data_IF_559712479409
#
_entry.id   IF_559712479409
#
_cell.length_a   1.000
_cell.length_b   1.000
_cell.length_c   1.000
_cell.angle_alpha   90.00
_cell.angle_beta   90.00
_cell.angle_gamma   90.00
#
_symmetry.space_group_name_H-M   'P 1'
#
loop_
_entity.id
_entity.type
_entity.pdbx_description
1 polymer ?
2 polymer ?
#
# COMPACT_ATOMS: atom_id res chain seq x y z
N UNK A 1 15.21 10.18 -2.48
CA UNK A 1 16.05 9.61 -1.39
C UNK A 1 16.19 8.10 -1.57
N UNK A 2 16.95 7.47 -0.68
CA UNK A 2 17.16 6.02 -0.75
C UNK A 2 15.84 5.28 -0.56
N UNK A 3 14.97 5.85 0.27
CA UNK A 3 13.66 5.26 0.55
C UNK A 3 12.59 5.72 -0.44
N UNK A 4 13.02 6.34 -1.55
CA UNK A 4 12.08 6.82 -2.56
C UNK A 4 11.18 5.68 -3.04
N UNK A 5 11.78 4.52 -3.29
CA UNK A 5 11.05 3.35 -3.75
C UNK A 5 10.01 2.95 -2.69
N UNK A 6 10.38 3.04 -1.40
CA UNK A 6 9.45 2.71 -0.33
C UNK A 6 8.30 3.70 -0.33
N UNK A 7 8.65 4.97 -0.47
CA UNK A 7 7.69 6.03 -0.49
C UNK A 7 6.75 5.81 -1.66
N UNK A 8 7.33 5.43 -2.78
CA UNK A 8 6.57 5.16 -3.99
C UNK A 8 5.81 3.84 -3.87
N UNK A 9 6.43 2.87 -3.24
CA UNK A 9 5.82 1.55 -3.00
C UNK A 9 4.57 1.76 -2.19
N UNK A 10 4.65 2.67 -1.23
CA UNK A 10 3.53 2.99 -0.42
C UNK A 10 2.53 3.78 -1.22
N UNK A 11 3.03 4.73 -1.99
CA UNK A 11 2.14 5.57 -2.76
C UNK A 11 1.44 4.86 -3.87
N UNK A 12 2.17 4.13 -4.67
CA UNK A 12 1.53 3.43 -5.75
C UNK A 12 0.45 2.53 -5.15
N UNK A 13 0.76 1.93 -3.99
CA UNK A 13 -0.20 1.09 -3.28
C UNK A 13 -1.46 1.88 -2.96
N UNK A 14 -1.27 3.11 -2.46
CA UNK A 14 -2.39 3.99 -2.12
C UNK A 14 -3.18 4.41 -3.35
N UNK A 15 -2.44 4.79 -4.39
CA UNK A 15 -3.06 5.25 -5.62
C UNK A 15 -3.90 4.12 -6.23
N UNK A 16 -3.39 2.89 -6.12
CA UNK A 16 -4.12 1.71 -6.58
C UNK A 16 -5.31 1.48 -5.63
N UNK A 17 -5.05 1.75 -4.35
CA UNK A 17 -6.04 1.63 -3.28
C UNK A 17 -7.20 2.62 -3.52
N UNK A 18 -6.83 3.80 -4.02
CA UNK A 18 -7.78 4.88 -4.27
C UNK A 18 -8.36 4.86 -5.69
N UNK A 19 -8.04 3.85 -6.49
CA UNK A 19 -8.59 3.81 -7.85
C UNK A 19 -10.09 3.55 -7.80
N UNK A 20 -10.88 4.31 -8.52
CA UNK A 20 -12.37 4.19 -8.49
C UNK A 20 -12.96 3.04 -9.32
N UNK A 21 -12.17 2.05 -9.77
CA UNK A 21 -12.78 0.98 -10.59
C UNK A 21 -12.16 -0.40 -10.35
N UNK A 22 -11.10 -0.47 -9.55
CA UNK A 22 -10.46 -1.76 -9.26
C UNK A 22 -11.24 -2.51 -8.20
N UNK A 23 -11.20 -3.85 -8.28
CA UNK A 23 -11.89 -4.67 -7.29
C UNK A 23 -10.91 -5.06 -6.20
N UNK A 24 -11.43 -5.53 -5.07
CA UNK A 24 -10.60 -5.92 -3.94
C UNK A 24 -9.44 -6.81 -4.35
N UNK A 25 -9.66 -7.66 -5.36
CA UNK A 25 -8.61 -8.57 -5.83
C UNK A 25 -7.53 -7.86 -6.64
N UNK A 26 -7.93 -7.05 -7.64
CA UNK A 26 -6.95 -6.35 -8.46
C UNK A 26 -6.10 -5.43 -7.60
N UNK A 27 -6.74 -4.69 -6.70
CA UNK A 27 -5.99 -3.80 -5.81
C UNK A 27 -5.04 -4.64 -4.96
N UNK A 28 -5.57 -5.72 -4.41
CA UNK A 28 -4.80 -6.65 -3.59
C UNK A 28 -3.65 -7.24 -4.40
N UNK A 29 -3.91 -7.47 -5.69
CA UNK A 29 -2.92 -8.04 -6.59
C UNK A 29 -1.82 -7.06 -6.87
N UNK A 30 -2.22 -5.81 -7.11
CA UNK A 30 -1.27 -4.77 -7.38
C UNK A 30 -0.42 -4.60 -6.15
N UNK A 31 -1.05 -4.70 -4.97
CA UNK A 31 -0.32 -4.61 -3.72
C UNK A 31 0.62 -5.79 -3.63
N UNK A 32 0.11 -6.98 -3.95
CA UNK A 32 0.91 -8.19 -3.92
C UNK A 32 2.13 -8.06 -4.81
N UNK A 33 1.89 -7.53 -6.00
CA UNK A 33 2.95 -7.30 -6.98
C UNK A 33 3.93 -6.26 -6.45
N UNK A 34 3.37 -5.28 -5.75
CA UNK A 34 4.15 -4.20 -5.12
C UNK A 34 5.11 -4.79 -4.10
N UNK A 35 4.57 -5.60 -3.20
CA UNK A 35 5.40 -6.25 -2.15
C UNK A 35 6.47 -7.12 -2.82
N UNK A 36 6.05 -7.89 -3.82
CA UNK A 36 6.93 -8.78 -4.55
C UNK A 36 7.97 -7.99 -5.33
N UNK A 37 7.54 -6.85 -5.84
CA UNK A 37 8.42 -5.98 -6.61
C UNK A 37 8.04 -4.52 -6.39
N UNK A 38 8.69 -3.88 -5.45
CA UNK A 38 8.41 -2.46 -5.11
C UNK A 38 8.89 -1.50 -6.19
N UNK A 39 9.96 -1.87 -6.88
CA UNK A 39 10.49 -1.03 -7.95
C UNK A 39 9.43 -0.95 -9.05
N UNK A 40 8.66 -2.02 -9.16
CA UNK A 40 7.59 -2.13 -10.15
C UNK A 40 6.30 -1.47 -9.64
N UNK A 41 6.32 -0.93 -8.43
CA UNK A 41 5.12 -0.31 -7.84
C UNK A 41 4.44 0.68 -8.79
N UNK A 42 5.25 1.43 -9.54
CA UNK A 42 4.73 2.39 -10.50
C UNK A 42 4.00 1.68 -11.62
N UNK A 43 4.58 0.55 -12.00
CA UNK A 43 4.05 -0.29 -13.06
C UNK A 43 2.74 -0.92 -12.66
N UNK A 44 2.65 -1.24 -11.39
CA UNK A 44 1.48 -1.87 -10.81
C UNK A 44 0.40 -0.85 -10.69
N UNK A 45 0.84 0.33 -10.34
CA UNK A 45 -0.02 1.48 -10.27
C UNK A 45 -0.52 1.75 -11.68
N UNK A 46 0.39 1.56 -12.63
CA UNK A 46 0.08 1.74 -14.04
C UNK A 46 -0.93 0.72 -14.48
N UNK A 47 -0.68 -0.51 -14.06
CA UNK A 47 -1.55 -1.61 -14.35
C UNK A 47 -2.90 -1.36 -13.74
N UNK A 48 -2.87 -0.79 -12.55
CA UNK A 48 -4.07 -0.48 -11.82
C UNK A 48 -4.85 0.58 -12.55
N UNK A 49 -4.16 1.64 -12.96
CA UNK A 49 -4.81 2.70 -13.70
C UNK A 49 -5.37 2.12 -14.98
N UNK A 50 -4.69 1.10 -15.49
CA UNK A 50 -5.13 0.43 -16.71
C UNK A 50 -6.34 -0.43 -16.42
N UNK A 51 -6.27 -1.14 -15.29
CA UNK A 51 -7.36 -2.01 -14.88
C UNK A 51 -8.56 -1.17 -14.50
N UNK A 52 -8.29 -0.10 -13.77
CA UNK A 52 -9.31 0.82 -13.33
C UNK A 52 -9.93 1.48 -14.54
N UNK A 53 -9.07 1.91 -15.46
CA UNK A 53 -9.55 2.55 -16.68
C UNK A 53 -10.38 1.56 -17.48
N UNK A 54 -9.91 0.32 -17.52
CA UNK A 54 -10.61 -0.74 -18.23
C UNK A 54 -11.97 -0.96 -17.57
N UNK A 55 -11.98 -0.88 -16.24
CA UNK A 55 -13.21 -1.05 -15.47
C UNK A 55 -13.97 0.27 -15.35
N UNK A 56 -13.37 1.34 -15.88
CA UNK A 56 -13.97 2.67 -15.85
C UNK A 56 -14.81 2.90 -17.10
N UNK A 57 -15.65 3.91 -17.08
CA UNK A 57 -16.54 4.26 -18.21
C UNK A 57 -15.81 5.11 -19.24
N UNK A 58 -16.42 5.24 -20.41
CA UNK A 58 -15.87 6.03 -21.51
C UNK A 58 -16.96 6.85 -22.19
N UNK B 1 -3.02 16.29 1.48
CA UNK B 1 -4.47 16.57 1.29
C UNK B 1 -5.18 16.35 2.63
N UNK B 2 -5.14 15.10 3.10
CA UNK B 2 -5.77 14.73 4.37
C UNK B 2 -5.16 15.53 5.53
N UNK B 3 -3.84 15.67 5.48
CA UNK B 3 -3.07 16.41 6.48
C UNK B 3 -1.61 16.39 6.06
N UNK B 4 -0.71 16.90 6.92
CA UNK B 4 0.71 16.90 6.60
C UNK B 4 1.22 15.46 6.53
N UNK B 5 0.39 14.53 7.01
CA UNK B 5 0.71 13.12 7.00
C UNK B 5 0.54 12.50 5.63
N UNK B 6 0.08 13.28 4.65
CA UNK B 6 -0.07 12.73 3.30
C UNK B 6 1.29 12.20 2.86
N UNK B 7 2.33 12.97 3.19
CA UNK B 7 3.70 12.59 2.90
C UNK B 7 4.10 11.40 3.78
N UNK B 8 3.79 11.54 5.07
CA UNK B 8 4.13 10.53 6.09
C UNK B 8 3.39 9.21 5.86
N UNK B 9 2.13 9.31 5.41
CA UNK B 9 1.29 8.16 5.19
C UNK B 9 1.84 7.24 4.10
N UNK B 10 2.28 7.80 2.98
CA UNK B 10 2.79 6.97 1.89
C UNK B 10 4.00 6.17 2.38
N UNK B 11 4.83 6.76 3.23
CA UNK B 11 5.99 6.04 3.74
C UNK B 11 5.50 4.83 4.54
N UNK B 12 4.43 5.00 5.32
CA UNK B 12 3.86 3.92 6.10
C UNK B 12 3.30 2.88 5.19
N UNK B 13 2.57 3.31 4.17
CA UNK B 13 2.00 2.38 3.21
C UNK B 13 3.15 1.59 2.63
N UNK B 14 4.18 2.31 2.22
CA UNK B 14 5.38 1.69 1.69
C UNK B 14 5.98 0.72 2.69
N UNK B 15 5.99 1.12 3.96
CA UNK B 15 6.53 0.29 4.99
C UNK B 15 5.70 -0.97 5.12
N UNK B 16 4.37 -0.84 5.07
CA UNK B 16 3.53 -2.05 5.14
C UNK B 16 3.93 -2.97 3.99
N UNK B 17 3.95 -2.36 2.80
CA UNK B 17 4.29 -3.04 1.55
C UNK B 17 5.72 -3.59 1.58
N UNK B 18 6.60 -2.99 2.40
CA UNK B 18 7.97 -3.48 2.53
C UNK B 18 8.01 -4.80 3.28
N UNK B 19 7.16 -4.89 4.31
CA UNK B 19 7.08 -6.09 5.15
C UNK B 19 6.72 -7.32 4.34
N UNK B 20 7.65 -8.24 4.16
CA UNK B 20 7.41 -9.49 3.41
C UNK B 20 6.68 -10.55 4.25
N UNK B 21 6.43 -10.24 5.53
CA UNK B 21 5.76 -11.18 6.42
C UNK B 21 4.26 -10.91 6.46
N UNK B 22 3.86 -9.67 6.12
CA UNK B 22 2.44 -9.32 6.14
C UNK B 22 1.69 -9.94 4.97
N UNK B 23 0.41 -10.19 5.21
CA UNK B 23 -0.47 -10.73 4.19
C UNK B 23 -0.92 -9.56 3.32
N UNK B 24 -1.28 -9.82 2.06
CA UNK B 24 -1.73 -8.74 1.17
C UNK B 24 -2.94 -8.06 1.78
N UNK B 25 -3.85 -8.89 2.27
CA UNK B 25 -5.06 -8.40 2.92
C UNK B 25 -4.70 -7.75 4.25
N UNK B 26 -3.69 -8.29 4.93
CA UNK B 26 -3.25 -7.69 6.20
C UNK B 26 -2.70 -6.30 5.92
N UNK B 27 -2.00 -6.21 4.80
CA UNK B 27 -1.40 -4.97 4.35
C UNK B 27 -2.50 -3.99 4.04
N UNK B 28 -3.52 -4.46 3.35
CA UNK B 28 -4.66 -3.64 3.04
C UNK B 28 -5.30 -3.20 4.37
N UNK B 29 -5.22 -4.08 5.38
CA UNK B 29 -5.77 -3.79 6.70
C UNK B 29 -5.11 -2.55 7.28
N UNK B 30 -3.78 -2.50 7.16
CA UNK B 30 -3.03 -1.39 7.65
C UNK B 30 -3.26 -0.17 6.75
N UNK B 31 -3.25 -0.38 5.42
CA UNK B 31 -3.47 0.72 4.49
C UNK B 31 -4.85 1.35 4.77
N UNK B 32 -5.85 0.49 4.93
CA UNK B 32 -7.21 0.93 5.23
C UNK B 32 -7.25 1.74 6.54
N UNK B 33 -6.35 1.41 7.48
CA UNK B 33 -6.32 2.10 8.74
C UNK B 33 -5.64 3.45 8.58
N UNK B 34 -4.72 3.56 7.60
CA UNK B 34 -4.10 4.85 7.34
C UNK B 34 -5.22 5.78 6.90
N UNK B 35 -6.07 5.21 6.04
CA UNK B 35 -7.26 5.91 5.54
C UNK B 35 -8.12 6.33 6.73
N UNK B 36 -8.31 5.39 7.65
CA UNK B 36 -9.10 5.63 8.87
C UNK B 36 -8.44 6.69 9.75
N UNK B 37 -7.11 6.65 9.82
CA UNK B 37 -6.35 7.59 10.63
C UNK B 37 -4.98 7.82 10.04
N UNK B 38 -4.83 8.87 9.27
CA UNK B 38 -3.53 9.21 8.65
C UNK B 38 -2.51 9.68 9.68
N UNK B 39 -3.02 10.23 10.79
CA UNK B 39 -2.16 10.71 11.86
C UNK B 39 -1.47 9.53 12.51
N UNK B 40 -2.21 8.43 12.67
CA UNK B 40 -1.68 7.23 13.26
C UNK B 40 -1.29 6.23 12.17
N UNK B 41 -1.01 6.71 10.95
CA UNK B 41 -0.59 5.82 9.89
C UNK B 41 0.61 5.01 10.37
N UNK B 42 1.40 5.65 11.21
CA UNK B 42 2.58 5.05 11.80
C UNK B 42 2.21 4.01 12.86
N UNK B 43 1.03 4.20 13.47
CA UNK B 43 0.54 3.34 14.53
C UNK B 43 0.15 1.96 14.03
N UNK B 44 -0.71 1.92 13.03
CA UNK B 44 -1.12 0.66 12.48
C UNK B 44 0.03 0.12 11.65
N UNK B 45 0.86 1.04 11.15
CA UNK B 45 2.06 0.64 10.44
C UNK B 45 2.91 -0.06 11.47
N UNK B 46 2.82 0.48 12.68
CA UNK B 46 3.54 -0.08 13.80
C UNK B 46 2.99 -1.49 14.02
N UNK B 47 1.66 -1.58 13.95
CA UNK B 47 0.95 -2.84 14.07
C UNK B 47 1.37 -3.78 12.95
N UNK B 48 1.67 -3.18 11.79
CA UNK B 48 2.07 -3.91 10.61
C UNK B 48 3.46 -4.48 10.75
N UNK B 49 4.38 -3.63 11.17
CA UNK B 49 5.75 -4.04 11.38
C UNK B 49 5.76 -5.06 12.51
N UNK B 50 4.82 -4.89 13.44
CA UNK B 50 4.62 -5.82 14.54
C UNK B 50 4.03 -7.12 14.01
N UNK B 51 3.09 -7.00 13.07
CA UNK B 51 2.45 -8.18 12.48
C UNK B 51 3.45 -8.91 11.64
N UNK B 52 4.25 -8.12 10.96
CA UNK B 52 5.30 -8.63 10.14
C UNK B 52 6.20 -9.41 11.06
N UNK B 53 6.46 -8.79 12.19
CA UNK B 53 7.28 -9.39 13.23
C UNK B 53 6.58 -10.63 13.79
N UNK B 54 5.25 -10.53 13.89
CA UNK B 54 4.43 -11.62 14.41
C UNK B 54 4.53 -12.83 13.49
N UNK B 55 4.56 -12.58 12.19
CA UNK B 55 4.66 -13.65 11.20
C UNK B 55 6.12 -13.97 10.89
N UNK B 56 7.03 -13.12 11.38
CA UNK B 56 8.46 -13.33 11.16
C UNK B 56 8.96 -14.52 11.97
N UNK B 57 10.13 -14.99 11.65
CA UNK B 57 10.75 -16.14 12.35
C UNK B 57 11.42 -15.69 13.64
N UNK B 58 11.76 -16.67 14.47
CA UNK B 58 12.40 -16.41 15.75
C UNK B 58 13.33 -17.56 16.13
#
# INVERSE_FOLDING_TARGET
>A
VDNKFNKELGWATWEIFNLPNLNGVQVKAFIDSLRDDPSQSANLLAEAKKLNDAQAPK
>B
VDNKFNKERVIAIGEIMRLPNLNSLQVVAFINSLRDDPSQSANLLAEAKKLNDAQAPK
#
